data_IF_461005626272
#
_entry.id   IF_461005626272
#
_cell.length_a   1.000
_cell.length_b   1.000
_cell.length_c   1.000
_cell.angle_alpha   90.00
_cell.angle_beta   90.00
_cell.angle_gamma   90.00
#
_symmetry.space_group_name_H-M   'P 1'
#
loop_
_entity.id
_entity.type
_entity.pdbx_description
1 polymer ?
#
# COMPACT_ATOMS: atom_id res chain seq x y z
N UNK A 1 -11.45 26.58 -1.90
CA UNK A 1 -10.54 26.45 -0.85
C UNK A 1 -11.20 26.84 0.32
N UNK A 2 -11.67 26.01 1.55
CA UNK A 2 -11.62 26.48 2.56
C UNK A 2 -10.29 26.04 3.40
N UNK A 3 -9.45 27.83 3.73
CA UNK A 3 -8.80 27.26 4.62
C UNK A 3 -8.95 27.27 5.78
N UNK A 4 -8.35 25.65 6.79
CA UNK A 4 -8.70 25.31 7.96
C UNK A 4 -7.74 26.01 8.90
N UNK A 5 -8.49 26.95 9.86
CA UNK A 5 -8.09 27.89 10.91
C UNK A 5 -6.78 26.85 11.68
N UNK A 6 -5.73 28.26 12.26
CA UNK A 6 -4.48 27.96 13.10
C UNK A 6 -4.93 27.03 14.30
N UNK A 7 -6.28 27.12 15.07
CA UNK A 7 -6.77 26.53 16.03
C UNK A 7 -6.82 25.23 15.77
N UNK A 8 -7.38 24.95 14.46
CA UNK A 8 -7.75 23.33 14.51
C UNK A 8 -6.55 22.64 14.06
N UNK A 9 -5.44 23.20 13.31
CA UNK A 9 -3.92 22.69 13.73
C UNK A 9 -3.06 22.74 14.94
N UNK A 10 -3.24 23.99 15.90
CA UNK A 10 -2.74 23.37 17.01
C UNK A 10 -3.16 22.35 17.89
N UNK A 11 -4.47 21.75 17.56
CA UNK A 11 -4.47 20.43 18.55
C UNK A 11 -4.12 19.00 17.93
N UNK A 12 -3.55 19.53 16.65
CA UNK A 12 -3.19 18.05 15.89
C UNK A 12 -1.67 17.77 16.71
N UNK A 13 -1.07 18.95 17.20
CA UNK A 13 0.31 18.63 18.09
C UNK A 13 -0.10 18.03 19.42
N UNK A 14 -1.34 17.83 19.69
CA UNK A 14 -1.59 17.03 20.84
C UNK A 14 -2.10 15.44 20.75
N UNK A 15 -1.96 15.00 19.42
CA UNK A 15 -2.27 13.42 19.53
C UNK A 15 -0.98 12.96 19.06
N UNK A 16 0.24 13.29 19.34
CA UNK A 16 1.45 12.85 18.83
C UNK A 16 1.98 12.40 17.19
N UNK A 17 1.08 13.44 16.36
CA UNK A 17 1.13 13.49 14.63
C UNK A 17 1.84 15.00 14.63
N UNK A 18 3.11 15.17 14.23
CA UNK A 18 3.23 16.73 14.13
C UNK A 18 3.20 17.25 13.22
N UNK A 19 2.63 18.29 12.57
CA UNK A 19 2.16 18.92 11.48
C UNK A 19 3.37 19.84 10.80
N UNK A 20 4.07 19.22 10.06
CA UNK A 20 5.45 19.80 9.23
C UNK A 20 4.89 20.95 8.85
N UNK A 21 5.58 22.28 8.87
CA UNK A 21 5.32 23.43 8.12
C UNK A 21 3.89 23.92 7.96
N UNK A 22 3.30 24.00 8.79
CA UNK A 22 1.58 24.11 8.25
C UNK A 22 1.66 24.92 6.69
N UNK A 23 1.08 24.59 5.89
CA UNK A 23 0.65 25.28 4.36
C UNK A 23 2.15 26.05 4.27
N UNK A 24 3.07 25.91 4.42
CA UNK A 24 4.61 26.18 3.75
C UNK A 24 5.07 25.34 2.99
N UNK A 25 4.57 24.90 1.76
CA UNK A 25 5.52 24.05 0.79
C UNK A 25 6.87 23.90 0.86
N UNK A 26 7.44 24.87 0.92
CA UNK A 26 8.85 24.73 0.86
C UNK A 26 9.15 24.11 2.22
N UNK A 27 8.78 24.45 3.19
CA UNK A 27 9.34 23.68 4.72
C UNK A 27 9.07 22.50 4.39
N UNK A 28 7.97 22.07 3.69
CA UNK A 28 7.35 20.77 4.21
C UNK A 28 8.35 19.52 3.27
N UNK A 29 8.94 20.24 1.89
CA UNK A 29 9.44 19.83 0.54
C UNK A 29 10.99 19.48 1.63
N UNK A 30 11.48 20.57 1.94
CA UNK A 30 12.88 20.68 3.08
C UNK A 30 13.06 19.72 3.54
N UNK A 31 11.76 19.62 4.46
CA UNK A 31 11.62 18.45 5.77
C UNK A 31 11.50 16.97 4.84
N UNK A 32 11.20 16.72 3.63
CA UNK A 32 10.90 14.98 3.00
C UNK A 32 12.39 14.89 2.46
N UNK A 33 13.11 16.20 2.03
CA UNK A 33 14.10 15.10 1.39
C UNK A 33 15.29 15.51 2.76
N UNK A 34 15.22 16.08 3.25
CA UNK A 34 16.01 15.58 4.62
C UNK A 34 16.39 14.34 4.93
N UNK A 35 14.56 14.01 4.97
CA UNK A 35 13.98 12.71 6.17
C UNK A 35 15.08 11.56 4.91
N UNK A 36 14.96 12.01 3.79
CA UNK A 36 15.44 10.82 2.45
C UNK A 36 16.90 10.69 2.70
N UNK A 37 17.01 11.94 2.39
CA UNK A 37 18.81 11.58 2.51
C UNK A 37 19.27 11.45 3.82
N UNK A 38 19.08 11.11 4.90
CA UNK A 38 19.35 10.86 6.47
C UNK A 38 19.43 9.26 5.61
N UNK A 39 18.05 8.59 5.40
CA UNK A 39 17.93 7.19 5.12
C UNK A 39 18.83 6.85 4.30
N UNK A 40 19.48 7.49 3.22
CA UNK A 40 20.06 6.47 2.00
C UNK A 40 21.96 6.92 2.92
N UNK A 41 21.54 7.83 3.84
CA UNK A 41 23.16 7.89 4.67
C UNK A 41 22.71 6.66 5.14
N UNK A 42 21.81 6.41 5.83
CA UNK A 42 21.59 5.10 6.75
C UNK A 42 21.74 4.01 6.26
N UNK A 43 21.41 4.03 5.15
CA UNK A 43 20.92 2.65 4.22
C UNK A 43 22.81 2.04 3.75
N UNK A 44 23.60 3.56 3.39
CA UNK A 44 25.07 3.36 2.93
C UNK A 44 25.82 2.71 4.27
N UNK A 45 25.86 3.22 5.70
CA UNK A 45 26.24 3.20 6.47
C UNK A 45 26.26 1.38 6.77
N UNK A 46 25.12 1.31 6.77
CA UNK A 46 24.58 -0.29 7.45
C UNK A 46 25.36 -1.12 6.55
N UNK A 47 25.51 -0.76 4.92
CA UNK A 47 25.90 -1.77 4.28
C UNK A 47 27.60 -1.93 4.20
N UNK A 48 28.23 -0.92 4.69
CA UNK A 48 29.69 -0.36 5.14
C UNK A 48 29.97 -1.74 6.31
N UNK A 49 28.77 -2.39 6.84
CA UNK A 49 29.82 -3.81 7.48
C UNK A 49 29.67 -3.21 8.74
N UNK A 50 29.43 -1.85 9.40
CA UNK A 50 28.63 -1.63 10.88
C UNK A 50 28.82 -2.49 12.03
N UNK A 51 29.36 -2.91 12.70
CA UNK A 51 28.48 -3.71 13.69
C UNK A 51 27.11 -3.72 14.71
N UNK A 52 27.14 -2.39 14.36
CA UNK A 52 25.08 -2.25 14.80
C UNK A 52 24.77 -1.67 13.56
N UNK A 53 23.59 -2.27 13.08
CA UNK A 53 22.86 -1.78 11.46
C UNK A 53 21.83 -0.81 12.79
N UNK A 54 22.08 0.48 12.18
CA UNK A 54 21.13 1.40 12.48
C UNK A 54 19.84 2.25 11.64
N UNK A 55 19.22 2.05 12.49
CA UNK A 55 17.61 2.63 12.15
C UNK A 55 18.00 3.63 11.26
N UNK A 56 17.39 3.36 9.94
CA UNK A 56 17.69 4.51 8.36
C UNK A 56 16.16 5.28 8.62
N UNK A 57 15.82 5.97 9.73
CA UNK A 57 14.41 6.56 9.60
C UNK A 57 14.65 7.43 10.62
N UNK A 58 14.91 8.88 11.53
CA UNK A 58 14.43 8.87 12.58
C UNK A 58 13.15 8.34 13.03
N UNK A 59 13.63 8.02 14.30
CA UNK A 59 12.59 6.89 15.02
C UNK A 59 11.50 7.15 15.49
N UNK A 60 11.14 8.26 16.13
CA UNK A 60 9.99 8.65 17.18
C UNK A 60 9.07 9.93 17.14
N UNK A 61 9.26 10.52 15.96
CA UNK A 61 7.83 11.08 15.61
C UNK A 61 6.89 10.81 14.62
N UNK A 62 5.98 10.43 14.11
CA UNK A 62 5.47 10.58 13.32
C UNK A 62 4.98 11.99 12.88
N UNK A 63 4.38 12.02 11.28
CA UNK A 63 4.55 13.55 10.50
C UNK A 63 3.69 13.86 10.00
N UNK A 64 3.34 14.63 9.48
CA UNK A 64 2.38 15.24 8.43
C UNK A 64 2.50 16.24 8.02
N UNK A 65 2.32 15.94 6.75
CA UNK A 65 2.75 17.04 5.38
C UNK A 65 1.19 17.33 4.83
N UNK A 66 0.38 18.45 5.13
CA UNK A 66 -0.26 18.70 4.66
C UNK A 66 -0.47 19.73 3.17
N UNK A 67 0.43 19.67 2.33
CA UNK A 67 0.27 20.22 1.30
C UNK A 67 0.61 18.50 0.58
N UNK A 68 1.75 17.83 0.57
CA UNK A 68 0.89 16.26 -0.06
C UNK A 68 0.03 15.53 0.25
N UNK A 69 -1.02 15.62 1.19
CA UNK A 69 -1.94 14.71 2.03
C UNK A 69 -1.20 13.54 2.38
N UNK A 70 0.10 14.02 3.37
CA UNK A 70 0.50 12.43 3.56
C UNK A 70 0.84 12.81 5.01
N UNK A 71 0.86 11.31 5.78
CA UNK A 71 1.08 11.38 6.69
C UNK A 71 2.62 10.21 6.87
N UNK A 72 3.66 10.35 7.60
CA UNK A 72 4.85 9.76 7.85
C UNK A 72 4.87 8.82 8.84
N UNK A 73 4.65 7.64 8.87
CA UNK A 73 4.88 6.74 10.61
C UNK A 73 5.39 6.30 10.07
N UNK A 74 6.72 5.81 11.42
CA UNK A 74 8.24 5.67 11.56
C UNK A 74 8.20 4.33 11.47
N UNK A 75 9.31 3.52 11.06
CA UNK A 75 9.07 2.40 10.36
C UNK A 75 9.27 0.85 11.03
N UNK A 76 7.92 0.66 11.31
CA UNK A 76 8.12 -1.03 12.38
C UNK A 76 8.35 -1.95 11.30
N UNK A 77 8.56 -2.01 10.35
CA UNK A 77 9.40 -3.26 10.06
C UNK A 77 10.44 -3.91 10.82
N UNK A 78 10.37 -4.86 10.95
CA UNK A 78 11.62 -5.92 11.99
C UNK A 78 11.53 -6.96 13.07
N UNK A 79 10.14 -7.14 12.61
CA UNK A 79 9.31 -8.05 13.40
C UNK A 79 9.21 -7.64 15.04
N UNK A 80 9.41 -8.58 16.00
CA UNK A 80 9.30 -8.54 17.84
C UNK A 80 10.09 -6.89 17.94
N UNK A 81 11.23 -7.18 17.56
CA UNK A 81 12.05 -5.53 18.10
C UNK A 81 11.69 -4.61 17.29
N UNK A 82 10.82 -4.33 16.69
CA UNK A 82 9.74 -3.30 16.69
C UNK A 82 8.50 -2.94 17.90
N UNK A 83 8.31 -4.07 18.39
CA UNK A 83 7.24 -4.03 19.24
C UNK A 83 6.82 -3.13 20.34
N UNK A 84 7.93 -2.65 20.96
CA UNK A 84 7.24 -0.99 21.40
C UNK A 84 7.42 -0.02 21.02
N UNK A 85 8.15 0.30 19.52
CA UNK A 85 7.81 1.46 18.44
C UNK A 85 6.37 0.93 18.01
N UNK A 86 6.02 0.05 17.72
CA UNK A 86 4.32 0.12 17.52
C UNK A 86 3.29 0.62 18.39
N UNK A 87 3.60 -0.11 20.09
CA UNK A 87 3.21 0.53 21.07
C UNK A 87 2.84 1.75 21.61
N UNK A 88 4.32 2.65 21.36
CA UNK A 88 4.39 3.98 21.66
C UNK A 88 3.56 4.70 20.70
N UNK A 89 3.55 4.08 19.04
CA UNK A 89 2.74 4.94 18.01
C UNK A 89 1.64 4.96 18.19
N UNK A 90 1.20 3.83 19.22
CA UNK A 90 -0.48 3.93 19.72
C UNK A 90 -0.74 4.68 20.95
N UNK A 91 -0.05 4.36 21.96
CA UNK A 91 0.04 5.40 23.14
C UNK A 91 0.69 6.68 23.25
N UNK A 92 1.18 7.14 22.07
CA UNK A 92 0.99 8.50 21.74
C UNK A 92 0.20 9.56 21.19
N UNK A 93 -1.07 8.86 20.72
CA UNK A 93 -1.80 9.05 19.94
C UNK A 93 -1.50 9.15 18.43
N UNK A 94 -0.58 8.83 18.13
CA UNK A 94 0.12 9.16 16.88
C UNK A 94 -0.65 8.39 15.41
N UNK A 95 -1.36 7.11 15.45
CA UNK A 95 -1.99 6.50 15.21
C UNK A 95 -3.50 7.39 15.13
N UNK A 96 -3.98 7.73 16.24
CA UNK A 96 -4.80 8.62 16.22
C UNK A 96 -5.63 10.29 15.17
N UNK A 97 -4.37 10.59 15.52
CA UNK A 97 -3.65 11.26 14.82
C UNK A 97 -3.58 11.54 13.20
N UNK A 98 -3.33 10.45 12.75
CA UNK A 98 -3.26 9.44 11.48
C UNK A 98 -4.96 9.78 10.49
N UNK A 99 -5.02 8.81 11.91
CA UNK A 99 -6.89 8.73 11.34
C UNK A 99 -7.58 9.98 11.49
N UNK A 100 -7.94 11.32 12.33
CA UNK A 100 -8.47 12.51 11.98
C UNK A 100 -7.76 13.16 10.70
N UNK A 101 -6.51 13.18 10.76
CA UNK A 101 -6.22 14.18 9.31
C UNK A 101 -5.69 13.80 8.20
N UNK A 102 -5.67 12.17 8.22
CA UNK A 102 -5.15 11.55 7.00
C UNK A 102 -6.76 11.00 6.51
N UNK A 103 -7.11 9.51 7.41
CA UNK A 103 -7.94 9.14 6.93
C UNK A 103 -9.42 9.62 6.90
N UNK A 104 -10.22 10.49 7.69
CA UNK A 104 -11.47 10.61 8.15
C UNK A 104 -11.47 11.70 6.48
N UNK A 105 -10.68 12.79 6.14
CA UNK A 105 -10.79 13.37 4.79
C UNK A 105 -10.57 12.36 3.89
N UNK A 106 -9.91 11.28 3.72
CA UNK A 106 -10.03 10.49 2.46
C UNK A 106 -10.98 9.94 2.50
N UNK A 107 -11.83 9.70 3.71
CA UNK A 107 -13.03 8.42 3.78
C UNK A 107 -14.05 10.24 3.36
N UNK A 108 -14.18 11.18 3.68
CA UNK A 108 -15.01 12.14 3.19
C UNK A 108 -14.91 12.41 1.89
N UNK A 109 -14.32 12.51 1.22
CA UNK A 109 -13.16 12.45 -0.36
C UNK A 109 -14.34 12.55 -1.27
N UNK A 110 -14.46 11.16 -1.35
CA UNK A 110 -15.47 10.77 -2.57
C UNK A 110 -16.50 9.23 -1.60
N UNK A 111 -17.02 8.91 -3.09
CA UNK A 111 -18.36 7.40 -2.65
C UNK A 111 -17.76 6.42 -2.35
N UNK A 112 -16.72 6.15 -2.88
CA UNK A 112 -16.11 5.19 -2.77
C UNK A 112 -14.21 5.17 -2.79
N UNK A 113 -13.92 4.18 -1.24
CA UNK A 113 -12.99 4.22 -0.69
C UNK A 113 -11.43 3.43 -1.23
N UNK A 114 -10.68 3.63 -2.03
CA UNK A 114 -9.75 2.61 -2.32
C UNK A 114 -8.68 2.87 -1.69
N UNK A 115 -7.94 1.69 -1.50
CA UNK A 115 -6.73 1.25 -0.58
C UNK A 115 -5.62 0.79 -1.37
N UNK A 116 -4.79 1.81 -2.03
CA UNK A 116 -3.66 0.63 -2.53
C UNK A 116 -2.59 0.44 -1.62
N UNK A 117 -2.00 -0.94 -1.74
CA UNK A 117 -0.78 -1.36 -0.69
C UNK A 117 0.42 -1.02 -1.97
N UNK A 118 1.19 -0.17 -1.49
CA UNK A 118 2.06 -0.60 -2.41
C UNK A 118 1.97 0.41 -3.95
N UNK A 119 2.49 1.38 -4.66
CA UNK A 119 2.32 1.72 -6.23
C UNK A 119 3.61 2.80 -5.86
N UNK A 120 4.38 2.04 -7.34
CA UNK A 120 5.39 2.75 -7.49
C UNK A 120 5.22 3.44 -9.27
N UNK A 121 3.93 3.71 -9.54
CA UNK A 121 3.75 3.53 -11.19
C UNK A 121 2.71 4.89 -10.65
N UNK A 122 3.20 6.41 -11.10
CA UNK A 122 2.28 7.32 -10.75
C UNK A 122 1.47 7.64 -12.02
N UNK A 123 1.53 7.11 -13.60
CA UNK A 123 1.00 6.81 -14.53
C UNK A 123 0.13 5.93 -14.15
N UNK A 124 0.02 4.46 -13.62
CA UNK A 124 -1.10 3.82 -13.05
C UNK A 124 -2.22 5.06 -11.71
N UNK A 125 -1.42 5.16 -11.53
CA UNK A 125 -2.40 6.34 -10.16
C UNK A 125 -3.01 7.12 -11.38
N UNK A 126 -2.46 7.92 -11.99
CA UNK A 126 -3.19 9.33 -12.71
C UNK A 126 -4.08 8.63 -13.66
N UNK A 127 -4.07 7.51 -14.60
CA UNK A 127 -4.69 6.59 -15.04
C UNK A 127 -6.37 6.46 -14.10
N UNK A 128 -6.25 5.50 -12.58
CA UNK A 128 -6.93 5.54 -12.16
C UNK A 128 -8.30 6.68 -11.60
N UNK A 129 -7.27 7.41 -11.26
CA UNK A 129 -7.46 9.40 -10.45
C UNK A 129 -8.50 10.02 -12.02
N UNK A 130 -8.41 9.35 -13.26
CA UNK A 130 -9.28 9.53 -14.28
C UNK A 130 -10.13 9.05 -15.11
N UNK A 131 -10.12 8.04 -14.59
CA UNK A 131 -11.14 6.78 -14.76
C UNK A 131 -12.19 7.49 -14.11
N UNK A 132 -12.62 8.21 -13.12
CA UNK A 132 -13.96 9.12 -12.52
C UNK A 132 -13.50 9.69 -11.56
N UNK A 133 -14.34 10.40 -11.10
CA UNK A 133 -14.03 11.60 -9.70
C UNK A 133 -14.85 10.18 -8.82
N UNK A 134 -15.54 9.31 -8.11
CA UNK A 134 -16.31 8.70 -7.48
C UNK A 134 -15.43 8.39 -6.60
N UNK A 135 -14.15 8.07 -6.97
CA UNK A 135 -13.12 7.18 -6.31
C UNK A 135 -12.00 7.92 -5.26
N UNK A 136 -11.78 7.77 -3.63
CA UNK A 136 -10.73 8.54 -3.12
C UNK A 136 -9.60 7.64 -3.13
N UNK A 137 -8.93 7.99 -3.11
CA UNK A 137 -7.30 6.85 -2.94
C UNK A 137 -6.16 7.17 -2.22
N UNK A 138 -6.30 6.13 -0.92
CA UNK A 138 -5.18 6.19 0.12
C UNK A 138 -3.81 5.38 -0.26
N UNK A 139 -2.77 5.62 -0.65
CA UNK A 139 -2.11 4.81 -1.21
C UNK A 139 -0.82 4.75 -0.09
N UNK A 140 -0.82 3.21 0.37
CA UNK A 140 0.07 2.78 1.94
C UNK A 140 1.52 2.51 0.63
N UNK A 141 2.19 2.82 1.71
CA UNK A 141 3.70 2.18 0.87
C UNK A 141 4.77 2.84 2.23
N UNK A 142 5.57 1.68 2.26
CA UNK A 142 6.95 1.85 3.41
C UNK A 142 7.91 2.72 2.82
N UNK A 143 7.81 3.24 1.36
CA UNK A 143 9.02 3.61 0.94
C UNK A 143 8.43 5.48 1.00
N UNK A 144 9.38 5.96 1.49
CA UNK A 144 9.19 7.22 1.09
C UNK A 144 9.10 8.31 -0.11
N UNK A 145 10.29 7.30 -0.30
CA UNK A 145 10.86 8.03 -1.86
C UNK A 145 9.64 8.08 -3.09
N UNK A 146 9.19 6.59 -3.00
CA UNK A 146 7.96 6.26 -3.70
C UNK A 146 7.13 7.31 -3.44
N UNK A 147 6.32 7.48 -2.29
CA UNK A 147 5.60 8.33 -1.86
C UNK A 147 5.62 9.40 -2.58
N UNK A 148 6.78 10.30 -2.22
CA UNK A 148 7.22 11.55 -2.03
C UNK A 148 7.04 11.92 -3.79
N UNK A 149 7.59 10.84 -4.51
CA UNK A 149 7.47 10.84 -6.00
C UNK A 149 6.19 11.33 -6.61
N UNK A 150 4.92 10.39 -6.20
CA UNK A 150 4.13 10.24 -6.71
C UNK A 150 3.40 11.44 -6.05
N UNK A 151 2.82 11.83 -4.98
CA UNK A 151 2.28 12.84 -4.04
C UNK A 151 3.15 14.44 -4.18
N UNK A 152 4.33 14.31 -5.07
CA UNK A 152 5.09 15.59 -5.75
C UNK A 152 4.28 15.77 -7.09
N UNK A 153 4.17 14.82 -7.96
CA UNK A 153 3.57 14.55 -9.31
C UNK A 153 1.90 14.53 -9.49
N UNK A 154 1.16 13.95 -8.41
CA UNK A 154 -0.38 13.82 -8.76
C UNK A 154 -0.91 14.51 -7.01
N UNK A 155 -0.70 15.46 -6.70
CA UNK A 155 -1.03 16.73 -5.49
C UNK A 155 -1.47 17.14 -6.01
N UNK A 156 -0.75 18.47 -7.00
CA UNK A 156 -1.20 19.68 -7.65
C UNK A 156 -2.98 19.55 -8.05
N UNK A 157 -2.77 17.90 -9.17
CA UNK A 157 -4.42 17.59 -9.65
C UNK A 157 -5.36 17.16 -9.13
N UNK A 158 -4.94 15.84 -8.17
CA UNK A 158 -5.54 15.52 -7.43
C UNK A 158 -6.08 15.59 -5.93
N UNK A 159 -6.06 16.58 -5.24
CA UNK A 159 -5.48 16.84 -4.01
C UNK A 159 -6.44 16.72 -2.96
N UNK A 160 -7.80 16.57 -3.52
CA UNK A 160 -9.01 16.36 -2.85
C UNK A 160 -9.17 14.78 -3.01
N UNK A 161 -8.66 14.29 -3.51
CA UNK A 161 -8.69 12.64 -3.94
C UNK A 161 -7.77 11.72 -3.76
N UNK A 162 -6.92 12.21 -3.29
CA UNK A 162 -6.02 11.45 -3.53
C UNK A 162 -4.81 11.72 -2.07
N UNK A 163 -4.44 10.61 -1.29
CA UNK A 163 -3.83 10.43 0.50
C UNK A 163 -2.55 9.66 0.53
N UNK A 164 -1.80 9.78 1.18
CA UNK A 164 -0.84 9.12 1.15
C UNK A 164 -0.39 8.54 2.58
N UNK A 165 0.41 7.54 2.83
CA UNK A 165 0.55 6.97 4.00
C UNK A 165 1.60 6.48 3.86
N UNK A 166 2.77 6.86 4.75
CA UNK A 166 3.88 6.25 4.83
C UNK A 166 3.91 4.70 5.87
N UNK A 167 3.90 3.73 5.75
CA UNK A 167 3.19 3.29 6.61
C UNK A 167 3.88 1.28 6.54
N UNK A 168 4.45 0.53 7.05
CA UNK A 168 3.83 -0.97 6.54
C UNK A 168 2.51 -1.49 6.43
N UNK A 169 2.32 -2.38 5.31
CA UNK A 169 1.10 -2.49 5.28
C UNK A 169 -0.05 -3.16 6.30
N UNK A 170 1.16 -4.56 7.07
CA UNK A 170 0.16 -5.21 7.70
C UNK A 170 -0.41 -4.01 9.00
N UNK A 171 0.42 -3.25 9.58
CA UNK A 171 0.45 -2.56 10.61
C UNK A 171 -1.11 -1.19 10.26
N UNK A 172 -0.73 -0.72 8.71
CA UNK A 172 -1.55 -0.07 8.61
C UNK A 172 -2.87 -0.96 8.47
N UNK A 173 -3.38 -1.77 7.90
CA UNK A 173 -4.48 -2.60 8.13
C UNK A 173 -5.05 -3.26 9.68
N UNK A 174 -3.93 -3.22 10.76
CA UNK A 174 -4.67 -3.59 12.27
C UNK A 174 -4.58 -2.61 13.24
N UNK A 175 -3.91 -1.68 12.32
CA UNK A 175 -3.84 -0.58 13.30
C UNK A 175 -4.34 1.00 13.00
N UNK A 176 -4.20 1.33 11.69
CA UNK A 176 -4.16 2.36 11.60
C UNK A 176 -5.67 3.00 10.48
N UNK A 177 -6.16 1.56 9.70
CA UNK A 177 -7.33 1.68 9.19
C UNK A 177 -8.27 0.76 9.74
N UNK A 178 -9.54 1.54 9.93
CA UNK A 178 -10.79 1.45 10.21
C UNK A 178 -11.45 0.23 10.20
N UNK A 179 -12.12 -0.94 10.69
CA UNK A 179 -12.68 -1.85 9.84
C UNK A 179 -13.71 -1.35 8.85
N UNK A 180 -13.82 -2.13 8.19
CA UNK A 180 -15.12 -1.72 7.07
C UNK A 180 -15.29 -0.18 6.31
N UNK A 181 -13.66 -0.24 6.83
CA UNK A 181 -13.89 2.02 5.40
C UNK A 181 -13.13 1.67 4.00
N UNK A 182 -12.86 0.37 3.78
CA UNK A 182 -12.28 0.77 2.63
C UNK A 182 -12.94 -0.02 1.64
N UNK A 183 -13.94 0.25 0.47
CA UNK A 183 -14.24 -0.86 -0.83
C UNK A 183 -13.76 -1.35 -1.39
N UNK A 184 -12.42 -0.93 -2.21
CA UNK A 184 -11.69 -1.88 -2.96
C UNK A 184 -9.67 -1.82 -2.06
N UNK A 185 -9.54 -2.41 -2.29
CA UNK A 185 -7.55 -3.09 -1.56
C UNK A 185 -7.47 -3.34 -2.54
N UNK A 186 -5.98 -2.45 -3.25
CA UNK A 186 -5.54 -3.16 -4.70
C UNK A 186 -3.98 -2.64 -4.29
N UNK A 187 -3.56 -4.45 -4.55
CA UNK A 187 -2.21 -4.38 -4.73
C UNK A 187 -1.29 -4.68 -6.09
N UNK A 188 -0.93 -3.54 -6.96
CA UNK A 188 -0.06 -3.56 -8.01
C UNK A 188 1.10 -4.10 -7.79
N UNK A 189 1.51 -4.84 -8.34
CA UNK A 189 2.85 -5.27 -9.03
C UNK A 189 3.78 -5.52 -7.54
N UNK A 190 3.38 -6.46 -6.47
CA UNK A 190 4.00 -6.57 -5.25
C UNK A 190 5.22 -7.41 -5.96
N UNK A 191 6.39 -6.68 -4.92
CA UNK A 191 7.53 -7.52 -5.07
C UNK A 191 7.81 -9.25 -4.56
N UNK A 192 8.02 -10.03 -5.50
CA UNK A 192 8.20 -10.89 -5.15
C UNK A 192 9.23 -11.46 -4.20
N UNK A 193 10.27 -11.08 -3.87
CA UNK A 193 11.62 -11.85 -2.98
C UNK A 193 11.48 -12.83 -3.52
N UNK A 194 11.87 -13.55 -3.98
CA UNK A 194 12.81 -14.60 -4.71
C UNK A 194 13.39 -15.62 -3.89
N UNK A 195 14.60 -15.24 -3.79
CA UNK A 195 15.57 -15.97 -2.49
C UNK A 195 14.00 -16.49 -1.15
N UNK A 196 14.54 -17.57 -0.70
CA UNK A 196 14.05 -18.01 0.47
C UNK A 196 14.42 -17.07 2.41
N UNK A 197 15.62 -16.40 1.97
CA UNK A 197 15.51 -15.15 2.93
C UNK A 197 14.72 -13.86 3.03
N UNK A 198 14.64 -13.86 1.69
CA UNK A 198 13.92 -12.57 1.46
C UNK A 198 12.42 -12.74 1.29
N UNK A 199 12.29 -14.07 1.34
CA UNK A 199 10.40 -14.27 1.34
C UNK A 199 9.31 -13.67 2.59
N UNK A 200 10.48 -13.71 3.60
CA UNK A 200 9.55 -12.96 4.63
C UNK A 200 8.97 -11.55 4.20
N UNK A 201 9.51 -10.87 3.52
CA UNK A 201 8.79 -9.28 2.71
C UNK A 201 8.03 -9.79 2.24
N UNK A 202 7.74 -10.94 1.46
CA UNK A 202 6.21 -10.80 0.71
C UNK A 202 5.11 -10.17 1.03
N UNK A 203 4.40 -9.52 0.45
CA UNK A 203 3.30 -8.72 1.02
C UNK A 203 1.96 -9.59 1.32
N UNK A 204 2.31 -10.37 0.19
CA UNK A 204 0.60 -10.86 -0.14
C UNK A 204 0.34 -12.07 0.32
N UNK A 205 0.15 -12.83 1.69
CA UNK A 205 0.46 -14.01 2.42
C UNK A 205 -1.33 -13.92 2.83
N UNK A 206 -1.54 -15.26 3.99
CA UNK A 206 -2.57 -15.51 4.56
C UNK A 206 -3.54 -14.46 5.41
N UNK A 207 -2.15 -14.02 6.35
CA UNK A 207 -2.43 -12.89 7.26
C UNK A 207 -2.80 -11.62 6.62
N UNK A 208 -2.23 -10.85 5.58
CA UNK A 208 -2.36 -9.97 4.68
C UNK A 208 -3.80 -9.67 3.97
N UNK A 209 -4.08 -10.95 3.69
CA UNK A 209 -5.46 -11.26 3.47
C UNK A 209 -6.66 -11.58 4.41
N UNK A 210 -6.10 -11.55 5.11
CA UNK A 210 -7.20 -11.39 6.75
C UNK A 210 -7.48 -10.36 6.70
N UNK A 211 -6.04 -9.57 6.97
CA UNK A 211 -6.40 -7.72 7.39
C UNK A 211 -6.68 -6.98 6.39
N UNK A 212 -6.79 -7.52 5.16
CA UNK A 212 -7.20 -6.40 4.14
C UNK A 212 -8.49 -6.81 4.16
N UNK A 213 -9.05 -8.29 4.41
CA UNK A 213 -10.33 -8.35 4.28
C UNK A 213 -11.36 -7.46 5.25
N UNK A 214 -10.53 -7.80 6.68
CA UNK A 214 -10.96 -6.52 8.12
C UNK A 214 -11.52 -5.35 7.82
N UNK A 215 -10.51 -4.34 6.96
CA UNK A 215 -10.66 -2.78 6.34
C UNK A 215 -11.99 -2.98 5.35
N UNK A 216 -12.13 -3.99 4.25
CA UNK A 216 -12.86 -3.89 3.55
C UNK A 216 -14.17 -3.84 4.17
N UNK A 217 -15.19 -3.29 3.06
CA UNK A 217 -16.43 -3.17 3.20
C UNK A 217 -16.84 -4.40 2.47
N UNK A 218 -18.26 -4.83 3.54
CA UNK A 218 -19.18 -5.75 2.40
C UNK A 218 -19.80 -5.45 0.80
N UNK A 219 -20.16 -6.46 0.31
CA UNK A 219 -20.58 -5.83 -0.52
C UNK A 219 -22.00 -6.30 -0.57
N UNK A 220 -22.41 -5.11 -1.16
CA UNK A 220 -23.75 -4.98 -1.07
C UNK A 220 -24.72 -5.42 -2.10
N UNK A 221 -24.15 -6.19 -3.06
CA UNK A 221 -24.78 -7.08 -4.25
C UNK A 221 -23.83 -7.47 -5.08
N UNK A 222 -24.77 -8.85 -5.63
CA UNK A 222 -23.32 -9.93 -6.51
C UNK A 222 -22.54 -8.95 -7.70
N UNK A 223 -23.16 -7.79 -8.28
CA UNK A 223 -22.18 -6.90 -9.70
C UNK A 223 -21.16 -6.16 -8.74
N UNK A 224 -21.34 -5.77 -7.52
CA UNK A 224 -20.36 -4.83 -6.72
C UNK A 224 -19.03 -5.35 -6.90
N UNK A 225 -18.21 -4.21 -7.34
CA UNK A 225 -16.77 -4.28 -7.42
C UNK A 225 -15.87 -4.57 -5.82
N UNK A 226 -16.68 -4.33 -4.92
CA UNK A 226 -16.17 -3.96 -3.27
C UNK A 226 -15.38 -5.41 -2.99
N UNK A 227 -13.84 -5.00 -2.80
CA UNK A 227 -13.38 -6.42 -2.39
C UNK A 227 -11.58 -6.32 -2.98
N UNK A 228 -10.84 -7.20 -2.90
CA UNK A 228 -9.02 -6.85 -3.13
C UNK A 228 -8.74 -7.27 -4.76
N UNK A 229 -7.90 -7.05 -4.97
CA UNK A 229 -7.65 -7.14 -6.19
C UNK A 229 -6.06 -6.97 -6.21
N UNK A 230 -5.15 -7.50 -6.70
CA UNK A 230 -3.81 -7.94 -7.06
C UNK A 230 -3.65 -8.49 -8.51
N UNK A 231 -2.46 -7.70 -8.96
CA UNK A 231 -1.85 -8.70 -10.16
C UNK A 231 -0.40 -8.31 -10.36
N UNK A 232 0.05 -9.33 -10.85
CA UNK A 232 1.79 -9.46 -11.12
C UNK A 232 2.11 -10.36 -12.25
N UNK A 233 3.12 -9.62 -13.13
CA UNK A 233 3.41 -10.62 -13.99
C UNK A 233 4.73 -11.74 -13.76
N UNK A 234 4.42 -12.47 -12.74
CA UNK A 234 5.17 -13.45 -12.05
C UNK A 234 4.46 -14.40 -11.73
N UNK A 235 4.67 -15.52 -12.24
CA UNK A 235 3.54 -16.59 -12.42
C UNK A 235 3.85 -17.44 -10.93
N UNK A 236 4.85 -17.82 -10.49
CA UNK A 236 5.06 -18.42 -9.32
C UNK A 236 4.52 -17.25 -8.45
N UNK A 237 5.10 -16.45 -8.21
CA UNK A 237 4.09 -15.35 -7.11
C UNK A 237 2.53 -15.09 -7.45
N UNK A 238 2.06 -15.74 -8.49
CA UNK A 238 0.54 -15.47 -8.63
C UNK A 238 0.01 -17.06 -8.30
N UNK A 239 1.16 -18.07 -8.34
CA UNK A 239 0.09 -19.37 -7.86
C UNK A 239 0.52 -19.13 -6.03
N UNK A 240 1.47 -18.41 -5.54
CA UNK A 240 1.69 -18.18 -3.82
C UNK A 240 0.17 -17.60 -3.40
N UNK A 241 0.43 -16.66 -4.31
CA UNK A 241 -1.01 -15.40 -4.50
C UNK A 241 -1.97 -16.19 -3.87
N UNK A 242 -1.98 -17.33 -4.84
CA UNK A 242 -3.58 -18.00 -5.22
C UNK A 242 -3.97 -19.05 -3.96
N UNK A 243 -3.08 -19.66 -3.35
CA UNK A 243 -2.53 -20.86 -2.54
C UNK A 243 -2.83 -20.13 -1.08
N UNK A 244 -2.55 -18.63 -0.73
CA UNK A 244 -2.72 -18.38 0.29
C UNK A 244 -4.12 -17.41 0.80
N UNK A 245 -4.71 -16.96 -0.53
CA UNK A 245 -6.36 -16.71 -0.78
C UNK A 245 -7.18 -17.76 -0.91
N UNK A 246 -6.91 -19.38 -0.96
CA UNK A 246 -7.67 -20.52 -0.69
C UNK A 246 -7.67 -20.59 0.44
N UNK A 247 -6.38 -20.85 1.05
CA UNK A 247 -5.94 -21.28 2.65
C UNK A 247 -6.73 -19.94 3.53
N UNK A 248 -7.16 -18.70 2.89
CA UNK A 248 -7.76 -17.95 3.67
C UNK A 248 -9.14 -17.98 3.58
N UNK A 249 -9.63 -18.48 2.68
CA UNK A 249 -11.04 -18.99 2.42
C UNK A 249 -11.80 -18.10 1.69
N UNK A 250 -11.19 -16.53 1.20
CA UNK A 250 -11.78 -16.01 1.02
C UNK A 250 -11.72 -15.63 -0.70
N UNK A 251 -11.69 -16.89 -1.20
CA UNK A 251 -11.69 -17.70 -2.15
C UNK A 251 -13.80 -17.40 -2.55
N UNK A 252 -14.24 -16.41 -2.87
CA UNK A 252 -15.69 -16.46 -3.73
C UNK A 252 -15.54 -17.11 -5.04
N UNK A 253 -16.21 -18.32 -5.36
CA UNK A 253 -16.00 -18.82 -6.47
C UNK A 253 -16.27 -17.98 -7.81
N UNK A 254 -15.17 -17.43 -8.33
CA UNK A 254 -15.37 -16.82 -9.73
C UNK A 254 -16.36 -17.31 -11.07
N UNK A 255 -16.79 -18.53 -10.88
CA UNK A 255 -17.66 -19.21 -11.49
C UNK A 255 -19.19 -18.41 -12.29
N UNK A 256 -19.13 -17.23 -11.33
CA UNK A 256 -20.73 -16.68 -12.04
C UNK A 256 -20.22 -15.03 -12.90
N UNK A 257 -18.97 -14.87 -12.53
CA UNK A 257 -18.68 -13.73 -13.36
C UNK A 257 -17.16 -13.50 -14.37
N UNK A 258 -17.35 -12.67 -15.58
CA UNK A 258 -16.26 -12.37 -16.21
C UNK A 258 -15.42 -11.55 -15.34
N UNK A 259 -13.99 -11.55 -14.54
CA UNK A 259 -13.40 -11.03 -13.76
C UNK A 259 -12.69 -9.99 -14.91
N UNK A 260 -12.37 -10.38 -16.01
CA UNK A 260 -11.84 -9.46 -17.01
C UNK A 260 -13.23 -7.75 -17.22
N UNK A 261 -14.66 -7.78 -16.52
CA UNK A 261 -15.53 -6.43 -16.98
C UNK A 261 -15.59 -6.26 -15.38
N UNK A 262 -15.79 -7.20 -14.50
CA UNK A 262 -15.98 -6.36 -12.88
C UNK A 262 -14.35 -5.37 -12.58
N UNK A 263 -13.51 -6.16 -12.90
CA UNK A 263 -11.90 -5.44 -12.13
C UNK A 263 -11.17 -5.02 -12.93
N UNK A 264 -11.61 -4.98 -14.28
CA UNK A 264 -11.02 -4.21 -15.37
C UNK A 264 -10.32 -2.95 -15.37
N UNK A 265 -10.81 -2.14 -15.15
CA UNK A 265 -10.04 -0.92 -14.64
C UNK A 265 -9.14 -1.10 -13.81
N UNK A 266 -8.68 -1.82 -12.90
CA UNK A 266 -8.09 -2.00 -11.81
C UNK A 266 -6.91 -2.64 -12.18
N UNK A 267 -6.73 -3.46 -13.75
CA UNK A 267 -5.24 -4.20 -14.28
C UNK A 267 -4.54 -2.87 -14.82
N UNK A 268 -3.26 -2.79 -15.05
CA UNK A 268 -2.58 -2.13 -15.56
C UNK A 268 -2.96 -2.46 -17.52
N UNK A 269 -2.34 -1.35 -17.61
CA UNK A 269 -2.56 -1.20 -19.31
C UNK A 269 -0.59 -1.42 -20.02
N UNK A 270 -0.75 -2.82 -20.79
CA UNK A 270 0.35 -3.63 -21.05
C UNK A 270 1.17 -2.29 -21.88
N UNK A 271 0.80 -1.66 -22.49
CA UNK A 271 1.13 -0.56 -23.65
C UNK A 271 0.35 0.87 -23.32
N UNK A 272 0.73 2.06 -22.63
CA UNK A 272 0.73 2.64 -23.09
C UNK A 272 1.42 3.47 -24.20
N UNK A 273 0.27 4.26 -25.21
CA UNK A 273 1.04 5.25 -26.45
C UNK A 273 1.26 6.54 -25.41
N UNK A 274 2.22 7.27 -25.56
CA UNK A 274 2.92 8.17 -25.32
C UNK A 274 3.36 8.78 -26.91
N UNK A 275 2.62 10.13 -27.03
CA UNK A 275 2.96 10.64 -27.81
C UNK A 275 3.89 11.49 -28.05
N UNK A 276 5.20 11.62 -28.64
CA UNK A 276 6.18 12.35 -27.73
C UNK A 276 6.15 13.71 -28.85
N UNK A 277 6.93 14.67 -28.88
CA UNK A 277 7.04 15.78 -29.65
C UNK A 277 7.40 16.11 -30.91
N UNK A 278 7.58 14.60 -31.67
CA UNK A 278 8.55 14.76 -32.44
C UNK A 278 7.53 13.73 -33.35
N UNK A 279 6.44 13.50 -32.72
CA UNK A 279 5.18 12.65 -33.64
C UNK A 279 5.44 11.26 -33.53
N UNK A 280 6.46 10.75 -32.78
CA UNK A 280 7.18 9.37 -32.52
C UNK A 280 6.06 8.96 -30.96
N UNK A 281 5.61 8.07 -31.62
CA UNK A 281 4.45 7.06 -30.72
C UNK A 281 5.83 5.66 -29.97
N UNK A 282 5.85 6.32 -28.55
CA UNK A 282 6.36 5.35 -27.79
C UNK A 282 5.22 4.26 -26.57
N UNK A 283 5.51 2.95 -26.62
CA UNK A 283 4.95 1.82 -26.25
C UNK A 283 5.63 2.49 -24.64
N UNK A 284 4.94 2.73 -23.54
CA UNK A 284 5.49 2.30 -22.29
C UNK A 284 4.29 1.81 -21.40
N UNK A 285 4.98 0.67 -20.54
CA UNK A 285 4.22 -0.38 -19.86
C UNK A 285 3.77 0.91 -18.11
N UNK A 286 2.92 0.30 -17.60
CA UNK A 286 2.83 1.12 -16.31
C UNK A 286 3.47 1.05 -15.31
N UNK A 287 3.63 -0.80 -15.06
CA UNK A 287 4.81 -1.04 -13.97
C UNK A 287 6.01 -1.50 -14.84
N UNK A 288 7.33 -1.79 -14.18
CA UNK A 288 8.63 -2.43 -14.86
C UNK A 288 8.05 -3.66 -14.93
N UNK A 289 8.68 -4.33 -15.58
CA UNK A 289 8.35 -5.79 -16.20
C UNK A 289 9.06 -6.46 -14.64
N UNK A 290 8.37 -7.18 -13.65
CA UNK A 290 9.10 -8.54 -12.68
C UNK A 290 9.32 -9.99 -13.60
N UNK A 291 9.09 -10.04 -14.59
CA UNK A 291 9.31 -11.40 -15.15
C UNK A 291 9.09 -11.29 -16.20
N UNK A 292 7.24 -12.33 -16.75
CA UNK A 292 6.65 -12.50 -17.46
C UNK A 292 6.40 -11.48 -18.43
N UNK A 293 5.78 -11.43 -19.58
CA UNK A 293 5.08 -10.04 -20.85
C UNK A 293 3.45 -10.19 -20.12
N UNK A 294 2.87 -11.22 -20.06
CA UNK A 294 1.64 -11.14 -19.36
C UNK A 294 1.45 -10.82 -17.90
N UNK A 295 0.28 -10.09 -17.80
CA UNK A 295 -0.41 -9.82 -16.10
C UNK A 295 -1.29 -10.71 -15.91
N UNK A 296 -1.07 -11.41 -14.66
CA UNK A 296 -1.90 -12.77 -14.10
C UNK A 296 -2.46 -11.43 -12.92
N UNK A 297 -4.03 -11.43 -13.09
CA UNK A 297 -4.66 -10.91 -12.12
C UNK A 297 -5.55 -11.99 -11.07
N UNK A 298 -5.41 -11.59 -10.33
CA UNK A 298 -6.28 -11.98 -8.81
C UNK A 298 -7.19 -11.03 -8.37
N UNK A 299 -8.34 -11.33 -7.96
CA UNK A 299 -9.45 -10.55 -7.12
C UNK A 299 -10.01 -11.47 -5.85
N UNK A 300 -10.59 -11.04 -4.80
CA UNK A 300 -11.27 -11.44 -4.19
C UNK A 300 -12.64 -10.51 -3.82
N UNK A 301 -13.82 -10.86 -3.88
CA UNK A 301 -14.83 -9.87 -3.50
C UNK A 301 -15.29 -10.09 -2.03
N UNK A 302 -15.62 -9.19 -1.01
CA UNK A 302 -15.56 -9.58 0.12
C UNK A 302 -17.82 -10.01 0.71
N UNK A 303 -17.84 -10.97 0.41
CA UNK A 303 -19.02 -11.72 0.05
C UNK A 303 -19.26 -11.76 1.82
N UNK A 304 -19.14 -11.60 2.92
CA UNK A 304 -19.41 -11.01 4.47
C UNK A 304 -19.04 -10.35 5.09
N UNK A 305 -19.10 -10.22 6.57
CA UNK A 305 -18.53 -9.51 7.70
C UNK A 305 -17.15 -10.38 8.02
N UNK A 306 -15.89 -9.68 8.60
CA UNK A 306 -15.41 -10.72 9.17
C UNK A 306 -15.63 -11.84 10.39
N UNK A 307 -15.60 -12.30 10.27
CA UNK A 307 -16.06 -13.66 11.67
C UNK A 307 -15.42 -13.23 12.85
N UNK A 308 -16.35 -13.24 14.41
CA UNK A 308 -15.49 -12.75 15.40
C UNK A 308 -14.09 -14.01 15.54
N UNK A 309 -13.99 -14.65 14.96
CA UNK A 309 -12.52 -15.51 15.27
C UNK A 309 -11.80 -15.21 14.79
N UNK A 310 -12.12 -14.77 13.16
CA UNK A 310 -11.18 -14.26 12.63
C UNK A 310 -10.76 -13.16 13.30
N UNK A 311 -11.41 -12.06 13.79
CA UNK A 311 -11.03 -10.86 14.14
C UNK A 311 -10.13 -10.93 15.72
N UNK A 312 -10.73 -12.04 16.28
CA UNK A 312 -9.25 -12.31 17.38
C UNK A 312 -7.79 -13.23 16.88
N UNK A 313 -8.07 -13.74 16.08
CA UNK A 313 -6.82 -14.40 15.67
C UNK A 313 -6.33 -12.78 14.92
N UNK A 314 -6.72 -12.12 14.35
CA UNK A 314 -5.62 -10.51 13.88
C UNK A 314 -5.32 -9.85 15.09
N UNK A 315 -6.31 -9.77 16.16
CA UNK A 315 -6.11 -8.79 17.27
C UNK A 315 -4.55 -9.66 18.02
N UNK A 316 -4.70 -10.88 17.97
CA UNK A 316 -3.41 -11.55 18.51
C UNK A 316 -1.95 -11.64 17.32
N UNK A 317 -1.97 -11.07 16.02
CA UNK A 317 -1.28 -11.01 15.51
C UNK A 317 0.14 -10.99 15.82
N UNK A 318 0.93 -11.64 15.41
CA UNK A 318 2.39 -11.29 16.27
C UNK A 318 3.23 -10.98 14.89
N UNK A 319 4.28 -9.83 14.84
CA UNK A 319 4.38 -9.75 13.70
C UNK A 319 6.09 -10.56 13.27
N UNK A 320 6.31 -11.55 13.73
CA UNK A 320 7.37 -12.76 13.71
C UNK A 320 7.55 -12.70 12.50
N UNK A 321 9.06 -12.71 11.31
CA UNK A 321 9.00 -12.98 10.50
C UNK A 321 8.71 -14.34 10.00
N UNK A 322 7.77 -14.37 9.00
CA UNK A 322 6.99 -15.77 8.46
C UNK A 322 8.23 -16.30 6.99
N UNK A 323 8.81 -17.31 6.91
CA UNK A 323 9.68 -17.27 5.82
C UNK A 323 9.65 -18.34 4.70
N UNK A 324 9.06 -17.96 3.39
CA UNK A 324 8.14 -19.49 2.65
C UNK A 324 9.09 -19.68 1.50
N UNK A 325 8.73 -20.87 1.09
CA UNK A 325 9.78 -21.64 -0.46
C UNK A 325 10.18 -20.36 -0.98
N UNK A 326 11.17 -20.37 -1.44
CA UNK A 326 11.44 -20.10 -2.73
C UNK A 326 11.36 -20.30 -3.91
N UNK A 327 11.11 -19.47 -5.00
CA UNK A 327 10.67 -19.13 -6.39
C UNK A 327 11.85 -19.45 -6.92
N UNK A 328 12.86 -19.82 -6.54
CA UNK A 328 14.33 -20.29 -7.69
C UNK A 328 13.97 -21.74 -8.12
N UNK A 329 13.14 -22.43 -7.63
CA UNK A 329 12.53 -23.94 -7.77
C UNK A 329 11.67 -24.19 -8.53
N UNK A 330 11.52 -24.23 -9.70
CA UNK A 330 10.83 -25.02 -10.59
C UNK A 330 11.23 -25.15 -12.26
N UNK A 331 12.56 -25.80 -12.45
CA UNK A 331 12.27 -26.16 -14.12
C UNK A 331 12.02 -27.67 -13.68
N UNK A 332 10.29 -27.83 -13.88
CA UNK A 332 10.26 -29.08 -14.11
C UNK A 332 11.26 -29.80 -15.18
N UNK A 333 11.68 -30.40 -15.30
CA UNK A 333 12.12 -31.22 -16.29
C UNK A 333 10.90 -31.41 -17.28
N UNK A 334 10.82 -30.86 -18.41
CA UNK A 334 9.40 -31.45 -19.68
C UNK A 334 10.17 -33.12 -19.22
N UNK A 335 9.31 -33.83 -18.80
CA UNK A 335 9.30 -35.50 -18.74
C UNK A 335 9.14 -35.24 -20.39
N UNK A 336 9.73 -36.55 -21.62
CA UNK A 336 9.54 -36.67 -22.26
C UNK A 336 10.70 -36.65 -23.60
N UNK A 337 11.31 -37.02 -23.55
CA UNK A 337 12.35 -37.20 -25.18
C UNK A 337 12.68 -38.59 -25.21
N UNK A 338 11.87 -39.09 -25.83
CA UNK A 338 12.21 -40.89 -26.24
C UNK A 338 12.36 -41.88 -26.06
#
# INVERSE_FOLDING_TARGET
MLRRSSRQRAAVAAVGLAVVGAGDGTRQRNSLQRLLRDHDEGVAANARGAITVRSTYDVESALYYDQYNMAVLPCVSGGAARQSLRAKLIESGAVAGVQEQLLAPWQAAGERRVVVFGCRSTAYLTRQLLADTAHSFLVVDPSLKELMVAATALTPAFANRLFFLRCESMFACLQVLQPETADVAVVPMPVPFWSKRGSHRRLVHFDFYCAAHHVLRVREGPTDPRGVVLFTDCEPYAAFMMEHLEEAKLVVPYTRKNPSQVFQRWLPYDELVEVVESGVERRRREFPKQRNEEVIALAAAKSGATTPDATRLLSSYDYSRKYYRDFAEKVVQQAGSV
#
